data_IF_970190249776
#
_entry.id   IF_970190249776
#
_cell.length_a   1.000
_cell.length_b   1.000
_cell.length_c   1.000
_cell.angle_alpha   90.00
_cell.angle_beta   90.00
_cell.angle_gamma   90.00
#
_symmetry.space_group_name_H-M   'P 1'
#
loop_
_entity.id
_entity.type
_entity.pdbx_description
1 polymer ?
#
# COMPACT_ATOMS: atom_id res chain seq x y z
N UNK A 1 0.52 19.09 17.16
CA UNK A 1 -0.41 18.16 16.79
C UNK A 1 -0.08 17.08 16.00
N UNK A 2 -0.41 15.58 16.21
CA UNK A 2 0.24 14.61 15.12
C UNK A 2 -0.82 13.49 14.84
N UNK A 3 -0.74 13.90 13.11
CA UNK A 3 -1.82 12.64 13.05
C UNK A 3 -1.34 11.26 13.16
N UNK A 4 -1.93 10.18 13.35
CA UNK A 4 -1.62 8.82 13.12
C UNK A 4 -2.49 8.11 12.58
N UNK A 5 -2.29 7.43 11.28
CA UNK A 5 -2.81 6.44 10.30
C UNK A 5 -2.42 4.66 10.98
N UNK A 6 -2.99 4.13 11.35
CA UNK A 6 -3.36 2.70 11.51
C UNK A 6 -4.11 1.86 10.24
N UNK A 7 -2.85 1.17 9.68
CA UNK A 7 -3.29 0.12 8.82
C UNK A 7 -4.15 -1.05 9.15
N UNK A 8 -4.45 -1.83 7.90
CA UNK A 8 -5.51 -2.92 8.05
C UNK A 8 -4.70 -3.95 8.53
N UNK A 9 -3.66 -4.44 8.97
CA UNK A 9 -2.92 -5.12 9.66
C UNK A 9 -2.90 -4.87 11.11
N UNK A 10 -2.81 -3.56 11.25
CA UNK A 10 -3.12 -2.61 12.83
C UNK A 10 -4.26 -2.85 13.48
N UNK A 11 -4.91 -2.91 12.87
CA UNK A 11 -6.55 -3.22 13.11
C UNK A 11 -7.40 -4.70 12.52
N UNK A 12 -6.37 -5.88 12.62
CA UNK A 12 -6.61 -7.09 11.99
C UNK A 12 -7.71 -7.55 13.12
N UNK A 13 -7.42 -7.86 14.10
CA UNK A 13 -8.47 -8.64 14.98
C UNK A 13 -8.92 -7.42 16.28
N UNK A 14 -9.24 -8.26 17.74
CA UNK A 14 -9.82 -7.76 19.01
C UNK A 14 -8.30 -7.32 19.89
N UNK A 15 -7.03 -7.98 19.75
CA UNK A 15 -6.33 -7.38 20.57
C UNK A 15 -5.33 -6.15 19.40
N UNK A 16 -5.66 -6.44 18.14
CA UNK A 16 -4.95 -5.50 17.35
C UNK A 16 -5.64 -3.69 17.88
N UNK A 17 -7.03 -4.16 18.25
CA UNK A 17 -7.55 -2.66 18.45
C UNK A 17 -7.29 -2.19 19.88
N UNK A 18 -7.13 -3.18 21.19
CA UNK A 18 -7.28 -2.80 22.21
C UNK A 18 -5.49 -2.41 22.24
N UNK A 19 -4.50 -3.01 21.11
CA UNK A 19 -2.85 -2.26 21.23
C UNK A 19 -3.30 -0.99 20.62
N UNK A 20 -3.81 -0.75 19.49
CA UNK A 20 -3.87 1.09 18.97
C UNK A 20 -4.81 1.61 20.22
N UNK A 21 -5.21 1.38 20.77
CA UNK A 21 -5.99 1.80 22.00
C UNK A 21 -4.85 2.38 22.92
N UNK A 22 -4.09 1.25 23.52
CA UNK A 22 -3.01 1.75 24.28
C UNK A 22 -1.47 2.52 23.61
N UNK A 23 -1.43 2.45 22.28
CA UNK A 23 -0.94 3.80 21.85
C UNK A 23 -1.12 4.93 21.32
N UNK A 24 -2.46 5.23 21.42
CA UNK A 24 -3.53 6.41 21.62
C UNK A 24 -3.18 6.91 22.62
N UNK A 25 -3.27 5.19 24.30
CA UNK A 25 -3.19 6.38 25.39
C UNK A 25 -1.87 7.44 25.73
N UNK A 26 -0.76 5.93 25.15
CA UNK A 26 0.12 6.64 25.51
C UNK A 26 0.97 8.18 24.62
N UNK A 27 0.25 8.18 23.44
CA UNK A 27 0.73 9.55 22.64
C UNK A 27 -0.14 10.62 23.55
N UNK A 28 -0.84 10.54 24.33
CA UNK A 28 -1.45 11.93 25.07
C UNK A 28 -0.23 13.23 25.82
N UNK A 29 1.07 12.89 25.89
CA UNK A 29 1.93 13.38 25.80
C UNK A 29 2.56 14.51 25.00
N UNK A 30 2.53 14.26 23.49
CA UNK A 30 2.54 14.71 22.55
C UNK A 30 2.00 15.89 22.22
N UNK A 31 0.68 16.16 22.79
CA UNK A 31 -0.21 17.37 22.21
C UNK A 31 -1.45 16.67 21.89
N UNK A 32 -2.43 18.12 20.91
CA UNK A 32 -3.20 16.99 19.85
C UNK A 32 -3.01 15.62 19.01
N UNK A 33 -3.77 14.96 19.00
CA UNK A 33 -3.77 13.67 18.43
C UNK A 33 -5.33 13.55 17.45
N UNK A 34 -4.61 13.31 16.35
CA UNK A 34 -6.31 12.66 15.51
C UNK A 34 -5.49 11.90 14.45
N UNK A 35 -6.70 10.54 14.60
CA UNK A 35 -6.44 9.30 14.48
C UNK A 35 -7.16 9.32 12.47
N UNK A 36 -6.42 8.65 11.27
CA UNK A 36 -6.90 7.95 10.28
C UNK A 36 -6.54 6.57 10.08
N UNK A 37 -8.21 5.82 9.91
CA UNK A 37 -7.54 4.09 9.90
C UNK A 37 -8.47 3.60 8.72
N UNK A 38 -7.79 2.24 8.52
CA UNK A 38 -7.90 1.59 7.14
C UNK A 38 -9.19 0.74 7.52
N UNK A 39 -9.79 -0.07 6.99
CA UNK A 39 -10.75 -1.15 6.72
C UNK A 39 -9.32 -2.20 7.70
N UNK A 40 -10.35 -3.10 8.30
CA UNK A 40 -9.45 -4.00 8.95
C UNK A 40 -8.74 -4.91 7.81
N UNK A 41 -7.90 -5.72 8.01
CA UNK A 41 -7.47 -6.58 6.84
C UNK A 41 -8.18 -7.75 5.92
N UNK A 42 -7.66 -7.57 4.44
CA UNK A 42 -8.64 -7.79 3.81
C UNK A 42 -9.87 -7.63 3.87
N UNK A 43 -10.88 -6.53 4.12
CA UNK A 43 -11.82 -6.46 4.66
C UNK A 43 -12.48 -5.56 2.88
N UNK A 44 -10.91 -4.81 2.50
CA UNK A 44 -11.59 -4.24 0.99
C UNK A 44 -11.40 -4.81 -0.29
N UNK A 45 -10.65 -5.80 0.00
CA UNK A 45 -10.77 -6.85 -0.92
C UNK A 45 -12.50 -8.03 -0.86
N UNK A 46 -12.56 -8.70 0.59
CA UNK A 46 -13.70 -8.90 0.45
C UNK A 46 -14.67 -8.43 0.00
N UNK A 47 -14.90 -6.89 0.10
CA UNK A 47 -15.80 -6.17 -0.76
C UNK A 47 -16.10 -5.91 -1.82
N UNK A 48 -15.19 -5.74 -2.34
CA UNK A 48 -15.04 -5.73 -4.21
C UNK A 48 -15.31 -7.00 -4.77
N UNK A 49 -14.75 -8.53 -4.39
CA UNK A 49 -15.27 -9.43 -4.13
C UNK A 49 -16.86 -9.64 -4.47
N UNK A 50 -17.29 -9.28 -3.36
CA UNK A 50 -18.89 -9.28 -2.89
C UNK A 50 -19.50 -8.59 -3.53
N UNK A 51 -19.02 -7.02 -4.67
CA UNK A 51 -19.50 -6.63 -5.13
C UNK A 51 -19.42 -7.17 -6.83
N UNK A 52 -18.56 -7.21 -7.17
CA UNK A 52 -18.62 -8.09 -8.57
C UNK A 52 -19.28 -9.60 -8.54
N UNK A 53 -19.72 -10.36 -7.42
CA UNK A 53 -20.17 -11.22 -7.50
C UNK A 53 -21.47 -11.10 -8.03
N UNK A 54 -22.20 -10.00 -6.50
CA UNK A 54 -23.25 -9.44 -7.17
C UNK A 54 -23.56 -9.01 -8.59
N UNK A 55 -22.78 -8.14 -9.14
CA UNK A 55 -23.04 -7.85 -11.03
C UNK A 55 -23.02 -9.06 -11.57
N UNK A 56 -22.13 -10.36 -11.20
CA UNK A 56 -22.11 -11.39 -12.04
C UNK A 56 -23.77 -12.27 -11.89
N UNK A 57 -24.54 -11.91 -10.79
CA UNK A 57 -25.89 -12.84 -10.24
C UNK A 57 -26.20 -13.40 -9.33
N UNK A 58 -24.62 -13.92 -8.64
CA UNK A 58 -23.93 -15.05 -7.78
C UNK A 58 -24.99 -14.20 -6.53
N UNK A 59 -25.87 -14.24 -6.28
CA UNK A 59 -26.82 -13.58 -4.85
C UNK A 59 -25.96 -14.43 -3.40
N UNK A 60 -25.13 -15.73 -3.35
CA UNK A 60 -24.85 -16.60 -2.55
C UNK A 60 -23.63 -15.85 -2.15
N UNK A 61 -22.38 -15.69 -2.83
CA UNK A 61 -21.38 -15.36 -2.84
C UNK A 61 -21.42 -13.91 -1.75
N UNK A 62 -22.40 -12.92 -2.12
CA UNK A 62 -22.29 -11.29 -1.44
C UNK A 62 -22.66 -11.63 0.02
N UNK A 63 -23.76 -12.88 0.21
CA UNK A 63 -24.62 -12.71 1.70
C UNK A 63 -23.44 -13.60 2.08
N UNK A 64 -22.42 -14.71 1.38
CA UNK A 64 -21.65 -15.02 2.01
C UNK A 64 -20.04 -14.05 3.07
N UNK A 65 -20.04 -12.95 1.47
CA UNK A 65 -18.98 -12.12 2.18
C UNK A 65 -19.56 -11.03 3.33
N UNK A 66 -20.63 -10.93 3.49
CA UNK A 66 -21.73 -9.91 4.53
C UNK A 66 -21.65 -10.86 6.20
N UNK A 67 -21.81 -12.17 5.69
CA UNK A 67 -22.18 -13.21 7.11
C UNK A 67 -21.06 -13.00 7.70
N UNK A 68 -19.40 -13.32 6.88
CA UNK A 68 -18.38 -13.56 7.42
C UNK A 68 -17.70 -11.79 8.31
N UNK A 69 -18.30 -10.82 7.32
CA UNK A 69 -18.07 -9.50 7.87
C UNK A 69 -18.23 -9.09 9.36
N UNK A 70 -19.78 -9.81 9.39
CA UNK A 70 -20.29 -9.28 10.14
C UNK A 70 -19.69 -10.18 11.35
N UNK A 71 -19.82 -11.20 11.46
CA UNK A 71 -18.96 -12.36 12.51
C UNK A 71 -17.78 -11.82 13.18
N UNK A 72 -16.76 -11.15 11.75
CA UNK A 72 -15.23 -10.54 12.21
C UNK A 72 -15.34 -9.66 13.17
N UNK A 73 -16.27 -8.70 12.86
CA UNK A 73 -16.67 -7.57 13.34
C UNK A 73 -16.82 -7.46 14.86
N UNK A 74 -18.20 -8.31 14.87
CA UNK A 74 -18.41 -8.65 15.92
C UNK A 74 -17.74 -9.17 16.79
N UNK A 75 -17.00 -10.63 16.30
CA UNK A 75 -16.58 -10.48 17.43
C UNK A 75 -14.82 -9.73 17.77
N UNK A 76 -14.86 -8.46 17.31
CA UNK A 76 -14.11 -7.39 17.54
C UNK A 76 -14.75 -7.11 19.21
N UNK A 77 -16.15 -6.41 18.38
CA UNK A 77 -16.98 -5.48 19.44
C UNK A 77 -17.21 -6.54 20.57
N UNK A 78 -17.34 -7.80 20.65
CA UNK A 78 -17.62 -8.49 21.59
C UNK A 78 -16.30 -8.95 22.93
N UNK A 79 -14.88 -8.85 22.43
CA UNK A 79 -13.78 -9.20 23.01
C UNK A 79 -13.37 -7.61 23.40
N UNK A 80 -13.39 -6.71 22.82
CA UNK A 80 -13.01 -5.78 23.24
C UNK A 80 -13.35 -4.54 23.98
N UNK A 81 -14.67 -4.16 24.02
CA UNK A 81 -15.81 -3.07 24.43
C UNK A 81 -15.72 -4.27 25.92
N UNK A 82 -16.05 -3.78 27.16
CA UNK A 82 -16.50 -4.29 28.35
C UNK A 82 -17.49 -3.37 28.64
N UNK A 83 -17.98 -2.09 27.98
CA UNK A 83 -19.08 -1.97 28.51
C UNK A 83 -20.41 -1.51 27.72
N UNK A 84 -21.32 -2.31 27.94
CA UNK A 84 -22.51 -2.82 27.50
C UNK A 84 -23.11 -1.74 26.59
N UNK A 85 -23.27 -0.73 27.31
CA UNK A 85 -23.82 0.50 26.48
C UNK A 85 -22.68 0.95 24.63
N UNK A 86 -21.64 1.28 25.11
CA UNK A 86 -20.62 0.97 23.90
C UNK A 86 -20.95 -0.25 23.14
N UNK A 87 -20.87 -1.21 23.62
CA UNK A 87 -21.11 -2.94 23.40
C UNK A 87 -22.29 -2.66 22.53
N UNK A 88 -23.15 -2.37 22.91
CA UNK A 88 -24.68 -2.44 21.97
C UNK A 88 -24.64 -1.48 20.87
N UNK A 89 -24.28 -0.99 21.26
CA UNK A 89 -24.48 0.65 20.02
C UNK A 89 -23.56 0.05 19.41
N UNK A 90 -22.25 -0.38 19.30
CA UNK A 90 -21.30 -0.31 18.47
C UNK A 90 -22.22 -1.57 17.46
N UNK A 91 -22.37 -2.68 18.03
CA UNK A 91 -23.28 -3.76 17.08
C UNK A 91 -24.37 -3.82 16.78
N UNK A 92 -25.37 -2.78 17.11
CA UNK A 92 -26.38 -2.46 16.16
C UNK A 92 -25.87 -1.70 15.10
N UNK A 93 -25.07 -0.59 15.37
CA UNK A 93 -24.51 0.39 14.18
C UNK A 93 -23.54 -0.23 12.76
N UNK A 94 -22.81 -1.86 13.57
CA UNK A 94 -22.35 -2.65 12.17
C UNK A 94 -23.35 -3.32 11.70
N UNK A 95 -24.34 -3.69 12.83
CA UNK A 95 -25.27 -5.04 11.55
C UNK A 95 -26.35 -4.04 10.45
N UNK A 96 -26.29 -2.59 11.13
CA UNK A 96 -27.55 -1.83 10.41
C UNK A 96 -26.35 -1.24 9.14
N UNK A 97 -25.01 -0.91 9.29
CA UNK A 97 -24.00 -0.68 7.94
C UNK A 97 -24.01 -1.86 7.35
N UNK A 98 -23.56 -3.20 7.63
CA UNK A 98 -23.73 -4.40 6.64
C UNK A 98 -25.04 -5.07 6.36
N UNK A 99 -26.36 -3.92 6.42
CA UNK A 99 -27.13 -3.95 5.99
C UNK A 99 -27.42 -3.31 4.96
N UNK A 100 -26.96 -1.91 5.02
CA UNK A 100 -26.96 -1.37 3.84
C UNK A 100 -25.96 -1.28 2.69
N UNK A 101 -25.12 -2.44 3.19
CA UNK A 101 -24.20 -2.82 2.25
C UNK A 101 -24.79 -3.89 1.56
N UNK A 102 -25.43 -4.64 1.99
CA UNK A 102 -26.51 -5.66 1.14
C UNK A 102 -27.69 -5.33 0.28
N UNK A 103 -27.92 -4.26 0.82
CA UNK A 103 -29.34 -3.57 0.22
C UNK A 103 -28.35 -3.00 -1.37
N UNK A 104 -27.18 -2.04 -1.30
CA UNK A 104 -26.52 -2.05 -2.12
C UNK A 104 -26.14 -2.95 -3.20
N UNK A 105 -25.80 -4.13 -2.67
CA UNK A 105 -25.14 -5.21 -3.62
C UNK A 105 -26.37 -5.94 -3.81
N UNK A 106 -27.55 -5.53 -3.45
CA UNK A 106 -28.97 -6.45 -3.99
C UNK A 106 -29.41 -5.17 -5.72
N UNK A 107 -29.15 -3.81 -5.11
CA UNK A 107 -29.25 -2.96 -6.37
C UNK A 107 -28.28 -3.33 -7.53
N UNK A 108 -27.01 -3.34 -7.33
CA UNK A 108 -25.94 -4.09 -8.28
C UNK A 108 -26.49 -4.84 -8.82
N UNK A 109 -27.03 -6.07 -8.16
CA UNK A 109 -27.22 -7.61 -8.89
C UNK A 109 -28.37 -7.60 -9.59
N UNK A 110 -29.69 -6.62 -9.31
CA UNK A 110 -30.49 -6.41 -10.05
C UNK A 110 -30.22 -5.72 -11.45
N UNK A 111 -29.69 -4.61 -11.31
CA UNK A 111 -28.82 -3.97 -12.44
C UNK A 111 -28.04 -4.59 -13.46
N UNK A 112 -27.45 -6.00 -13.18
CA UNK A 112 -26.32 -6.48 -13.81
C UNK A 112 -24.92 -5.92 -14.04
N UNK A 113 -24.82 -4.94 -13.19
CA UNK A 113 -23.15 -4.36 -13.36
C UNK A 113 -23.04 -3.26 -11.87
N UNK A 114 -21.46 -3.74 -11.78
CA UNK A 114 -20.79 -3.09 -10.96
C UNK A 114 -19.78 -1.68 -11.83
N UNK A 115 -20.35 -0.68 -11.68
CA UNK A 115 -19.93 0.72 -11.96
C UNK A 115 -18.80 1.41 -11.02
N UNK A 116 -17.50 1.56 -11.85
CA UNK A 116 -16.56 2.28 -10.70
C UNK A 116 -16.83 3.00 -9.27
N UNK A 117 -18.06 4.01 -9.45
CA UNK A 117 -19.09 5.06 -8.45
C UNK A 117 -19.29 3.60 -7.53
N UNK A 118 -20.43 2.76 -8.19
CA UNK A 118 -20.97 1.75 -6.87
C UNK A 118 -19.70 0.77 -6.53
N UNK A 119 -18.28 0.84 -7.12
CA UNK A 119 -17.38 -0.17 -6.38
C UNK A 119 -16.84 1.17 -5.11
N UNK A 120 -16.77 2.42 -5.26
CA UNK A 120 -16.62 3.43 -4.57
C UNK A 120 -17.35 3.43 -3.74
N UNK A 121 -18.82 3.27 -3.74
CA UNK A 121 -19.16 2.92 -2.35
C UNK A 121 -19.41 2.16 -1.39
N UNK A 122 -19.42 1.19 -2.35
CA UNK A 122 -18.82 -0.63 -1.70
C UNK A 122 -17.62 -0.86 -0.62
N UNK A 123 -16.33 0.10 -1.02
CA UNK A 123 -15.37 -0.14 -0.76
C UNK A 123 -15.22 0.64 0.75
N UNK A 124 -15.66 1.77 0.63
CA UNK A 124 -15.99 2.30 1.92
C UNK A 124 -17.00 2.06 3.02
N UNK A 125 -17.55 0.69 2.91
CA UNK A 125 -17.78 -0.03 4.08
C UNK A 125 -16.95 -0.33 5.24
N UNK A 126 -15.64 -0.62 4.74
CA UNK A 126 -14.38 -0.84 5.48
C UNK A 126 -14.03 -0.10 6.50
N UNK A 127 -13.65 1.18 5.69
CA UNK A 127 -13.06 2.38 6.87
C UNK A 127 -13.93 2.59 7.67
N UNK A 128 -15.52 2.91 7.41
CA UNK A 128 -16.17 2.88 8.08
C UNK A 128 -16.95 1.85 9.39
N UNK A 129 -16.71 0.15 9.45
CA UNK A 129 -16.78 -0.10 10.19
C UNK A 129 -16.05 -0.33 11.10
N UNK A 130 -14.75 -0.10 10.58
CA UNK A 130 -13.07 -0.05 11.67
C UNK A 130 -13.12 1.56 12.64
N UNK A 131 -13.59 2.60 11.63
CA UNK A 131 -13.32 3.79 12.14
C UNK A 131 -14.74 4.00 13.51
N UNK A 132 -15.67 3.22 13.12
CA UNK A 132 -16.73 3.31 14.39
C UNK A 132 -16.23 2.43 15.50
N UNK A 133 -16.01 0.90 15.14
CA UNK A 133 -14.86 0.24 16.15
C UNK A 133 -14.07 0.89 17.10
N UNK A 134 -13.51 1.85 16.50
CA UNK A 134 -12.35 2.25 17.31
C UNK A 134 -12.60 3.29 17.99
N UNK A 135 -13.60 3.94 17.88
CA UNK A 135 -13.92 5.43 18.74
C UNK A 135 -15.06 4.69 19.54
N UNK A 136 -15.32 3.53 19.97
CA UNK A 136 -16.07 2.74 21.12
C UNK A 136 -14.76 2.40 21.77
N UNK A 137 -14.17 1.56 20.89
CA UNK A 137 -12.62 1.20 22.20
C UNK A 137 -12.39 2.27 22.87
N UNK A 138 -11.91 3.27 22.27
CA UNK A 138 -11.13 4.49 23.05
C UNK A 138 -12.11 5.05 23.88
N UNK A 139 -13.54 5.01 23.96
CA UNK A 139 -14.60 5.75 24.55
C UNK A 139 -14.47 4.71 25.98
N UNK A 140 -14.74 3.13 25.82
CA UNK A 140 -14.86 2.58 26.68
C UNK A 140 -13.61 2.41 27.78
N UNK A 141 -12.14 3.12 26.90
CA UNK A 141 -11.14 2.78 28.01
C UNK A 141 -11.38 4.42 28.55
N UNK A 142 -11.99 5.22 28.71
CA UNK A 142 -12.17 6.61 29.31
C UNK A 142 -11.53 7.51 28.65
N UNK A 143 -11.44 7.39 26.80
CA UNK A 143 -10.90 8.39 26.34
C UNK A 143 -11.53 9.29 25.24
N UNK A 144 -11.59 10.48 25.52
CA UNK A 144 -12.71 10.78 24.68
C UNK A 144 -12.53 11.12 23.10
N UNK A 145 -13.20 10.58 22.61
CA UNK A 145 -13.10 9.93 20.71
C UNK A 145 -14.33 10.05 19.82
N UNK A 146 -14.28 10.65 18.90
CA UNK A 146 -15.57 10.39 17.88
C UNK A 146 -14.89 10.42 16.63
N UNK A 147 -15.82 9.68 16.06
CA UNK A 147 -15.45 9.13 14.53
C UNK A 147 -16.73 10.36 13.50
N UNK A 148 -15.41 10.89 12.69
CA UNK A 148 -15.61 11.57 11.34
C UNK A 148 -15.20 10.66 10.50
N UNK A 149 -16.43 11.01 9.32
CA UNK A 149 -16.24 10.57 7.80
C UNK A 149 -15.61 11.44 7.44
N UNK A 150 -14.77 11.01 6.68
CA UNK A 150 -13.58 11.68 5.60
C UNK A 150 -14.21 11.96 4.65
N UNK A 151 -15.83 11.47 4.18
CA UNK A 151 -16.68 11.86 3.33
C UNK A 151 -16.96 13.39 3.04
N UNK A 152 -17.13 14.00 5.09
CA UNK A 152 -17.23 15.40 4.85
C UNK A 152 -16.23 16.30 4.95
N UNK A 153 -14.91 15.79 4.75
CA UNK A 153 -13.84 16.52 5.11
C UNK A 153 -12.75 16.46 3.49
N UNK A 154 -12.91 15.60 2.81
CA UNK A 154 -11.99 15.35 2.00
C UNK A 154 -12.79 15.65 0.80
N UNK A 155 -12.62 16.60 -0.39
CA UNK A 155 -13.46 17.29 -1.42
C UNK A 155 -12.59 16.72 -2.51
N UNK A 156 -13.27 16.28 -3.43
CA UNK A 156 -12.51 15.04 -4.90
C UNK A 156 -13.19 15.89 -5.69
N UNK A 157 -12.56 15.85 -6.98
CA UNK A 157 -13.11 15.63 -8.32
C UNK A 157 -13.70 14.05 -8.37
N UNK A 158 -14.70 13.99 -9.76
CA UNK A 158 -15.58 12.95 -9.79
C UNK A 158 -14.94 11.46 -10.60
N UNK A 159 -13.58 12.01 -10.63
CA UNK A 159 -12.80 10.17 -11.29
C UNK A 159 -12.74 9.30 -10.48
N UNK A 160 -14.12 8.46 -10.27
CA UNK A 160 -13.77 7.59 -9.25
C UNK A 160 -12.62 6.15 -9.34
N UNK A 161 -12.49 5.72 -7.66
CA UNK A 161 -11.35 4.74 -8.10
C UNK A 161 -10.20 5.49 -7.69
N UNK A 162 -10.02 6.76 -7.96
CA UNK A 162 -8.85 7.56 -8.57
C UNK A 162 -9.28 9.00 -7.78
N UNK A 163 -9.74 9.65 -7.38
CA UNK A 163 -10.60 10.56 -7.17
C UNK A 163 -9.06 11.53 -6.72
N UNK A 164 -9.35 13.00 -7.34
CA UNK A 164 -8.06 13.84 -6.68
C UNK A 164 -9.02 14.92 -5.76
N UNK A 165 -8.18 14.67 -4.65
CA UNK A 165 -8.05 15.98 -3.62
C UNK A 165 -8.48 17.42 -3.84
N UNK A 166 -9.22 18.44 -3.72
CA UNK A 166 -9.55 19.71 -3.79
C UNK A 166 -8.81 20.19 -2.71
N UNK A 167 -7.77 21.20 -2.45
CA UNK A 167 -6.94 21.35 -1.55
C UNK A 167 -7.76 22.60 -0.91
N UNK A 168 -8.34 23.88 -1.02
CA UNK A 168 -9.12 24.65 -1.31
C UNK A 168 -10.32 23.99 0.05
N UNK A 169 -11.12 23.50 -0.34
CA UNK A 169 -12.44 22.71 -0.03
C UNK A 169 -11.55 21.85 1.28
N UNK A 170 -11.21 20.84 1.12
CA UNK A 170 -10.56 19.78 2.23
C UNK A 170 -10.09 20.80 3.30
N UNK A 171 -9.37 21.63 3.41
CA UNK A 171 -8.32 22.34 4.47
C UNK A 171 -9.78 23.20 4.73
N UNK A 172 -10.65 24.28 4.46
CA UNK A 172 -11.87 24.58 5.09
C UNK A 172 -12.87 23.54 5.70
N UNK A 173 -13.15 22.65 5.47
CA UNK A 173 -13.88 21.47 6.00
C UNK A 173 -13.37 21.16 7.52
N UNK A 174 -11.95 20.25 7.06
CA UNK A 174 -11.09 19.80 8.03
C UNK A 174 -11.17 21.29 9.32
N UNK A 175 -10.64 22.39 8.72
CA UNK A 175 -10.53 23.57 9.83
C UNK A 175 -12.04 24.04 10.53
N UNK A 176 -12.94 23.91 10.03
CA UNK A 176 -14.49 23.36 10.55
C UNK A 176 -14.93 22.67 11.31
N UNK A 177 -14.33 21.74 10.89
CA UNK A 177 -15.09 19.84 11.75
C UNK A 177 -13.96 19.24 13.00
N UNK A 178 -13.02 19.90 12.35
CA UNK A 178 -11.58 18.84 13.39
C UNK A 178 -11.36 19.75 14.34
N UNK A 179 -11.03 21.00 14.44
CA UNK A 179 -10.66 21.92 15.29
C UNK A 179 -11.05 22.30 16.61
N UNK A 180 -12.89 22.34 16.34
CA UNK A 180 -13.49 22.01 17.57
C UNK A 180 -13.87 21.11 18.31
N UNK A 181 -13.27 19.85 17.66
CA UNK A 181 -13.40 18.97 18.54
C UNK A 181 -11.66 18.63 19.51
N UNK A 182 -10.90 18.87 18.60
CA UNK A 182 -9.21 18.61 19.80
C UNK A 182 -9.23 19.96 20.52
N UNK A 183 -9.63 20.80 20.53
CA UNK A 183 -9.73 22.27 21.10
C UNK A 183 -10.73 21.61 22.27
N UNK A 184 -11.44 20.58 22.43
CA UNK A 184 -12.48 19.60 23.28
C UNK A 184 -11.69 18.68 23.82
N UNK A 185 -10.48 18.39 23.63
CA UNK A 185 -9.57 17.37 24.08
C UNK A 185 -10.21 15.96 23.59
N UNK A 186 -11.04 16.05 22.06
CA UNK A 186 -11.99 15.00 21.62
C UNK A 186 -10.89 14.32 20.35
N UNK A 187 -10.63 13.06 20.89
CA UNK A 187 -9.48 12.45 19.85
C UNK A 187 -10.89 12.32 18.49
N UNK A 188 -10.32 13.21 17.14
CA UNK A 188 -11.35 12.69 16.13
C UNK A 188 -10.72 11.56 15.17
N UNK A 189 -11.56 10.42 14.86
CA UNK A 189 -11.01 9.42 14.07
C UNK A 189 -11.70 9.36 12.80
N UNK A 190 -10.72 9.49 11.97
CA UNK A 190 -11.16 9.45 10.55
C UNK A 190 -11.14 8.16 9.68
N UNK A 191 -12.09 7.63 8.90
CA UNK A 191 -11.77 6.95 7.36
C UNK A 191 -10.69 7.13 6.40
N UNK A 192 -9.70 6.43 6.36
CA UNK A 192 -9.25 6.80 5.19
C UNK A 192 -9.58 6.41 4.26
N UNK A 193 -8.78 6.33 2.82
CA UNK A 193 -9.06 6.26 1.71
C UNK A 193 -10.44 6.52 0.95
N UNK A 194 -11.29 6.81 1.59
CA UNK A 194 -12.31 7.77 0.98
C UNK A 194 -12.85 8.79 1.23
N UNK A 195 -12.76 9.67 -0.02
CA UNK A 195 -13.61 10.96 0.21
C UNK A 195 -14.83 11.07 -0.61
N UNK A 196 -15.47 12.68 -0.70
CA UNK A 196 -16.42 12.77 -1.18
C UNK A 196 -16.22 13.68 -2.27
N UNK A 197 -17.30 13.80 -3.29
CA UNK A 197 -17.15 15.38 -4.36
C UNK A 197 -17.64 16.46 -3.82
N UNK A 198 -18.14 17.56 -4.50
CA UNK A 198 -18.49 18.80 -3.80
C UNK A 198 -19.84 18.47 -3.30
N UNK A 199 -20.84 17.49 -4.20
CA UNK A 199 -22.09 17.17 -4.10
C UNK A 199 -22.33 15.96 -2.89
N UNK A 200 -21.24 15.48 -2.17
CA UNK A 200 -21.41 14.41 -1.11
C UNK A 200 -21.33 12.77 -1.46
N UNK A 201 -20.87 13.03 -2.95
CA UNK A 201 -20.95 11.25 -3.45
C UNK A 201 -19.74 10.84 -3.13
N UNK A 202 -19.74 9.44 -2.59
CA UNK A 202 -18.40 8.88 -1.84
C UNK A 202 -17.35 8.47 -3.53
N UNK A 203 -15.99 9.19 -3.00
CA UNK A 203 -14.79 9.20 -3.90
C UNK A 203 -14.13 7.75 -3.12
N UNK A 204 -13.33 7.28 -3.69
CA UNK A 204 -11.91 6.53 -3.34
C UNK A 204 -11.07 7.08 -3.82
N UNK A 205 -9.60 7.56 -3.08
CA UNK A 205 -8.58 7.65 -3.49
C UNK A 205 -7.28 6.80 -4.13
N UNK A 206 -7.81 5.44 -4.47
CA UNK A 206 -7.31 4.80 -5.41
C UNK A 206 -5.86 4.04 -4.06
N UNK A 207 -5.16 3.22 -4.95
CA UNK A 207 -3.80 2.87 -4.09
C UNK A 207 -3.40 3.27 -2.84
N UNK A 208 -2.69 2.89 -1.84
CA UNK A 208 -2.57 3.44 -0.75
C UNK A 208 -3.17 4.74 -0.47
N UNK A 209 -4.56 5.01 -0.49
CA UNK A 209 -5.14 5.90 -0.10
C UNK A 209 -5.39 6.25 1.00
N UNK A 210 -5.32 5.17 2.30
CA UNK A 210 -5.30 5.57 3.59
C UNK A 210 -3.99 6.41 3.88
N UNK A 211 -3.05 6.43 3.75
CA UNK A 211 -1.80 6.82 3.62
C UNK A 211 -1.90 8.49 3.29
N UNK A 212 -2.50 8.53 1.87
CA UNK A 212 -2.90 9.81 1.38
C UNK A 212 -3.98 10.59 2.15
N UNK A 213 -4.80 9.71 2.65
CA UNK A 213 -5.90 10.75 3.31
C UNK A 213 -5.06 11.47 4.88
N UNK A 214 -4.22 10.52 5.71
CA UNK A 214 -3.53 11.28 6.36
C UNK A 214 -2.63 12.07 5.97
N UNK A 215 -1.90 11.93 5.09
CA UNK A 215 -1.17 13.35 4.50
C UNK A 215 -2.07 14.00 4.24
N UNK A 216 -3.29 14.38 3.63
CA UNK A 216 -4.20 15.59 3.26
C UNK A 216 -4.52 16.25 4.40
N UNK A 217 -4.65 15.55 6.00
CA UNK A 217 -4.84 16.14 6.93
C UNK A 217 -4.24 16.36 7.54
N UNK A 218 -2.64 15.58 7.65
CA UNK A 218 -1.89 16.41 8.04
C UNK A 218 -1.44 17.70 7.37
N UNK A 219 -1.36 17.92 6.21
CA UNK A 219 -1.40 19.12 5.23
C UNK A 219 -2.33 20.17 5.71
N UNK A 220 -3.22 20.00 5.85
CA UNK A 220 -4.80 20.55 5.74
C UNK A 220 -4.64 20.88 6.90
N UNK A 221 -4.21 20.37 8.34
CA UNK A 221 -4.80 20.65 9.79
C UNK A 221 -3.20 21.71 9.95
N UNK A 222 -2.06 21.65 9.25
CA UNK A 222 -0.67 21.84 9.39
C UNK A 222 -0.38 20.89 10.87
N UNK A 223 0.02 19.71 10.45
CA UNK A 223 0.53 18.89 11.41
C UNK A 223 2.13 18.96 11.57
N UNK A 224 2.54 18.83 12.96
CA UNK A 224 3.76 19.00 13.31
C UNK A 224 4.64 17.64 12.49
N UNK A 225 3.97 16.35 12.80
CA UNK A 225 3.91 15.40 12.39
C UNK A 225 3.42 14.43 11.66
N UNK A 226 3.29 13.12 10.51
CA UNK A 226 2.36 12.28 10.72
C UNK A 226 3.01 11.38 10.51
N UNK A 227 2.38 10.24 11.70
CA UNK A 227 3.16 8.70 11.90
C UNK A 227 2.16 7.67 11.03
N UNK A 228 2.85 6.73 10.45
CA UNK A 228 1.87 5.48 9.27
C UNK A 228 2.52 4.74 10.17
N UNK A 229 1.35 4.00 11.29
CA UNK A 229 1.48 2.49 11.85
C UNK A 229 1.30 1.43 10.73
N UNK A 230 2.14 0.44 10.33
CA UNK A 230 2.07 -0.95 9.93
C UNK A 230 2.50 -1.53 10.88
N UNK A 231 3.63 -3.22 10.50
CA UNK A 231 3.60 -3.95 10.80
C UNK A 231 5.15 -4.67 10.86
N UNK A 232 5.82 -3.27 10.67
CA UNK A 232 7.45 -3.57 10.36
C UNK A 232 8.08 -2.21 10.51
N UNK A 233 9.06 -2.41 11.26
CA UNK A 233 9.93 -1.15 12.13
C UNK A 233 10.64 -0.44 11.16
N UNK A 234 9.71 0.24 10.31
CA UNK A 234 10.08 1.35 9.57
C UNK A 234 10.12 0.81 7.78
N UNK A 235 11.14 1.34 7.23
CA UNK A 235 11.87 0.86 6.25
C UNK A 235 13.36 0.17 6.05
N UNK A 236 13.53 -0.97 6.18
CA UNK A 236 14.67 -1.72 6.81
C UNK A 236 15.55 -1.93 5.51
N UNK A 237 16.84 -2.25 5.34
CA UNK A 237 18.11 -2.53 4.48
C UNK A 237 17.51 -3.84 3.66
N UNK A 238 16.75 -4.93 4.20
CA UNK A 238 16.72 -6.20 3.06
C UNK A 238 14.80 -6.41 4.08
N UNK A 239 13.92 -7.50 2.99
CA UNK A 239 13.21 -7.85 4.06
C UNK A 239 13.11 -8.83 5.07
N UNK A 240 13.27 -8.59 6.28
CA UNK A 240 13.54 -9.51 7.58
C UNK A 240 12.92 -10.90 8.02
N UNK A 241 11.88 -11.16 6.54
CA UNK A 241 12.07 -12.55 6.70
C UNK A 241 12.78 -13.72 5.91
N UNK A 242 13.49 -12.26 4.82
CA UNK A 242 14.70 -13.38 4.43
C UNK A 242 15.78 -13.06 4.97
N UNK A 243 16.23 -11.78 5.49
CA UNK A 243 17.61 -11.46 6.04
C UNK A 243 17.60 -10.91 7.88
N UNK A 244 17.71 -12.40 8.46
CA UNK A 244 16.97 -11.40 9.90
C UNK A 244 17.48 -10.47 10.53
N UNK A 245 18.65 -10.13 10.36
CA UNK A 245 19.83 -9.30 10.36
C UNK A 245 19.53 -8.10 9.72
N UNK A 246 18.56 -7.55 8.91
CA UNK A 246 17.64 -6.19 8.19
C UNK A 246 17.57 -5.45 9.21
N UNK A 247 18.42 -4.30 9.13
CA UNK A 247 18.24 -2.94 9.93
C UNK A 247 17.40 -2.07 9.77
N UNK A 248 16.82 -1.35 10.48
CA UNK A 248 16.00 -0.31 9.76
C UNK A 248 16.98 1.10 9.42
N UNK A 249 16.53 1.66 8.18
CA UNK A 249 16.84 3.25 7.91
C UNK A 249 16.61 4.09 8.61
N UNK A 250 16.81 4.37 9.53
CA UNK A 250 16.37 5.54 10.59
C UNK A 250 16.11 6.68 10.63
N UNK A 251 16.65 7.39 9.59
CA UNK A 251 16.40 8.27 8.76
C UNK A 251 16.33 8.65 7.43
N UNK A 252 15.45 9.12 6.41
CA UNK A 252 15.47 9.42 5.16
C UNK A 252 15.02 10.54 4.28
N UNK A 253 15.32 10.74 3.28
CA UNK A 253 15.07 12.21 2.66
C UNK A 253 13.47 11.73 1.98
N UNK A 254 12.80 12.71 1.48
CA UNK A 254 11.45 12.11 0.31
C UNK A 254 12.05 11.43 -0.93
N UNK A 255 12.75 12.01 -1.48
CA UNK A 255 13.56 11.28 -2.78
C UNK A 255 14.04 10.18 -2.26
N UNK A 256 14.64 9.60 -1.10
CA UNK A 256 15.05 8.43 -1.23
C UNK A 256 14.43 7.62 -0.94
N UNK A 257 12.97 8.03 0.34
CA UNK A 257 11.99 7.63 0.28
C UNK A 257 11.04 7.12 -0.85
N UNK A 258 10.92 8.36 -2.04
CA UNK A 258 9.89 7.77 -2.99
C UNK A 258 11.01 6.96 -4.18
N UNK A 259 12.13 6.89 -4.42
CA UNK A 259 13.42 5.80 -4.77
C UNK A 259 12.98 4.50 -4.42
N UNK A 260 12.71 4.28 -2.69
CA UNK A 260 12.34 2.90 -2.44
C UNK A 260 11.29 2.34 -2.51
N UNK A 261 10.13 3.30 -2.70
CA UNK A 261 8.79 3.02 -3.01
C UNK A 261 8.68 2.31 -4.40
N UNK A 262 9.59 3.14 -5.10
CA UNK A 262 9.32 3.00 -6.62
C UNK A 262 9.52 1.37 -7.30
N UNK A 263 10.90 0.77 -6.56
CA UNK A 263 11.29 -0.05 -6.56
C UNK A 263 10.32 -1.05 -5.73
N UNK A 264 9.35 -0.60 -5.19
CA UNK A 264 8.60 -1.87 -4.54
C UNK A 264 8.97 -2.68 -2.78
N UNK A 265 9.56 -1.06 -2.18
CA UNK A 265 9.02 -0.76 -1.13
C UNK A 265 7.98 -0.68 -0.66
N UNK A 266 6.89 -1.37 -0.37
CA UNK A 266 5.08 -1.38 -0.43
C UNK A 266 4.99 -0.42 0.61
N UNK A 267 5.47 0.91 1.25
CA UNK A 267 5.33 1.66 2.34
C UNK A 267 5.15 3.18 2.34
N UNK A 268 5.63 3.50 0.84
CA UNK A 268 5.05 5.00 0.56
C UNK A 268 4.71 5.56 -0.73
N UNK A 269 3.65 5.46 -1.53
CA UNK A 269 3.50 5.93 -3.13
C UNK A 269 3.82 7.61 -3.27
N UNK A 270 4.83 7.80 -3.60
CA UNK A 270 5.15 9.43 -3.67
C UNK A 270 3.60 10.19 -3.57
N UNK A 271 2.78 9.73 -4.91
CA UNK A 271 1.64 10.53 -4.75
C UNK A 271 0.90 10.67 -3.47
N UNK A 272 1.14 9.77 -2.36
CA UNK A 272 0.49 9.68 -1.41
C UNK A 272 0.84 10.54 -0.42
N UNK A 273 2.07 10.74 0.00
CA UNK A 273 2.98 11.49 0.73
C UNK A 273 2.96 13.11 0.20
N UNK A 274 2.69 13.35 -1.04
CA UNK A 274 2.74 14.67 -2.24
C UNK A 274 2.44 16.18 -1.10
N UNK A 275 1.24 15.80 -0.23
CA UNK A 275 0.65 17.04 0.49
C UNK A 275 1.82 17.45 1.81
N UNK A 276 2.50 16.60 2.22
CA UNK A 276 3.49 16.27 3.15
C UNK A 276 4.65 16.73 2.48
N UNK A 277 5.48 16.46 1.34
CA UNK A 277 6.74 17.12 0.91
C UNK A 277 5.95 18.44 0.73
N UNK A 278 5.21 19.43 0.06
CA UNK A 278 4.82 20.55 -0.36
C UNK A 278 4.24 21.20 0.46
N UNK A 279 3.94 20.81 1.81
CA UNK A 279 3.94 21.46 3.39
C UNK A 279 5.20 21.32 4.60
N UNK A 280 6.50 20.51 4.05
CA UNK A 280 7.56 20.16 4.50
C UNK A 280 7.42 19.69 6.08
N UNK A 281 6.31 19.08 5.73
CA UNK A 281 5.92 18.42 7.22
C UNK A 281 6.30 16.92 7.27
N UNK A 282 7.31 16.42 8.42
CA UNK A 282 8.23 15.25 8.52
C UNK A 282 7.29 14.14 8.65
N UNK A 283 7.60 12.85 8.17
CA UNK A 283 6.75 11.95 8.12
C UNK A 283 7.03 10.67 8.95
N UNK A 284 6.77 9.57 9.69
CA UNK A 284 7.37 8.43 10.26
C UNK A 284 6.35 7.39 10.19
N UNK A 285 7.84 6.28 9.98
CA UNK A 285 7.06 5.19 9.91
C UNK A 285 7.00 4.33 10.67
N UNK A 286 6.64 3.21 11.65
CA UNK A 286 6.34 3.13 12.87
C UNK A 286 5.40 1.17 12.73
N UNK A 287 6.10 0.47 13.94
CA UNK A 287 4.86 -0.77 13.63
C UNK A 287 4.19 -1.10 15.07
N UNK A 288 3.14 -1.42 14.30
CA UNK A 288 2.01 -1.19 15.67
C UNK A 288 2.57 -2.14 16.85
N UNK A 289 3.21 -3.28 16.36
CA UNK A 289 3.18 -4.36 17.17
C UNK A 289 5.15 -4.58 17.99
N UNK A 290 5.70 -3.41 17.78
CA UNK A 290 7.18 -2.73 18.45
C UNK A 290 6.79 -1.16 18.16
N UNK A 291 5.78 -0.80 19.25
CA UNK A 291 5.39 0.48 19.17
C UNK A 291 6.53 1.23 19.73
N UNK A 292 7.65 1.18 20.49
CA UNK A 292 8.94 1.28 21.31
C UNK A 292 10.08 1.68 20.78
N UNK A 293 9.97 1.18 19.63
CA UNK A 293 11.17 1.11 18.36
C UNK A 293 10.64 2.77 17.65
N UNK A 294 12.07 3.56 17.56
CA UNK A 294 12.06 4.84 16.60
C UNK A 294 11.51 4.60 14.99
N UNK A 295 11.85 3.80 14.69
CA UNK A 295 11.21 3.36 13.24
C UNK A 295 11.93 4.17 11.82
N UNK A 296 11.46 4.85 11.08
CA UNK A 296 12.18 5.50 10.20
C UNK A 296 11.62 7.01 9.72
N UNK A 297 12.53 7.64 10.23
CA UNK A 297 12.07 9.50 10.14
C UNK A 297 12.35 10.00 8.45
N UNK A 298 10.94 10.29 7.97
CA UNK A 298 11.65 10.65 6.36
C UNK A 298 10.97 12.55 6.79
N UNK A 299 12.58 13.20 6.15
CA UNK A 299 12.52 14.66 6.15
C UNK A 299 12.58 15.25 5.58
N UNK A 300 12.91 16.01 4.91
CA UNK A 300 13.25 17.42 3.88
C UNK A 300 14.71 17.12 3.62
N UNK A 301 15.69 17.41 5.19
CA UNK A 301 16.70 17.41 4.77
C UNK A 301 17.08 16.42 5.87
N UNK A 302 17.71 15.35 5.99
CA UNK A 302 18.06 14.62 6.64
C UNK A 302 19.59 14.86 6.83
N UNK A 303 19.97 14.32 8.47
CA UNK A 303 21.50 14.66 9.13
C UNK A 303 22.35 14.33 8.39
N UNK A 304 23.79 15.12 8.05
CA UNK A 304 24.82 14.94 7.48
C UNK A 304 25.78 13.90 7.46
N UNK A 305 25.43 13.80 9.22
CA UNK A 305 25.98 12.58 10.28
C UNK A 305 25.41 10.91 10.25
N UNK A 306 24.31 11.15 9.18
CA UNK A 306 23.32 10.13 9.28
C UNK A 306 24.18 8.70 8.79
N UNK A 307 24.07 7.60 8.80
CA UNK A 307 24.69 6.21 8.66
C UNK A 307 23.80 6.54 7.33
N UNK A 308 24.39 6.04 5.92
CA UNK A 308 23.96 5.89 4.63
C UNK A 308 24.32 4.89 4.52
N UNK A 309 22.91 4.11 4.22
CA UNK A 309 22.48 2.76 4.24
C UNK A 309 22.10 2.02 2.92
N UNK A 310 22.61 1.63 1.61
CA UNK A 310 21.26 1.20 0.75
C UNK A 310 20.48 0.09 1.25
N UNK A 311 19.80 -0.23 0.58
CA UNK A 311 18.55 -1.22 0.63
C UNK A 311 18.12 -2.36 -0.77
N UNK A 312 17.95 -3.40 -0.33
CA UNK A 312 17.67 -4.42 -0.93
C UNK A 312 16.20 -4.87 -1.17
N UNK A 313 15.42 -4.43 -2.38
CA UNK A 313 14.09 -4.90 -2.28
C UNK A 313 13.58 -5.83 -2.94
N UNK A 314 13.11 -6.66 -2.21
CA UNK A 314 12.93 -7.93 -3.52
C UNK A 314 11.29 -8.14 -3.76
N UNK A 315 11.20 -8.77 -5.17
CA UNK A 315 9.60 -9.17 -5.20
C UNK A 315 9.49 -10.70 -5.77
N UNK A 316 8.70 -11.63 -5.34
CA UNK A 316 8.53 -12.76 -5.43
C UNK A 316 6.50 -12.86 -5.99
N UNK A 317 6.64 -13.97 -6.44
CA UNK A 317 5.00 -14.74 -7.14
C UNK A 317 4.92 -13.83 -8.69
N UNK A 318 6.18 -13.78 -9.60
CA UNK A 318 6.23 -13.23 -10.52
C UNK A 318 6.28 -14.25 -11.65
N UNK A 319 5.87 -14.29 -12.63
CA UNK A 319 6.53 -14.47 -13.78
C UNK A 319 7.04 -13.82 -14.78
N UNK A 320 7.64 -14.48 -16.01
CA UNK A 320 8.12 -14.07 -17.29
C UNK A 320 6.68 -14.97 -18.51
N UNK A 321 6.70 -14.06 -19.22
CA UNK A 321 5.63 -14.45 -20.60
C UNK A 321 6.86 -13.52 -21.83
N UNK A 322 6.93 -14.27 -22.67
CA UNK A 322 7.70 -13.89 -23.82
C UNK A 322 6.39 -13.60 -24.70
N UNK A 323 6.35 -13.01 -25.52
CA UNK A 323 5.87 -12.55 -27.00
C UNK A 323 6.94 -12.22 -28.16
N UNK A 324 6.75 -13.03 -29.06
CA UNK A 324 7.73 -12.25 -29.95
C UNK A 324 7.29 -13.15 -31.33
N UNK A 325 8.45 -12.96 -32.96
CA UNK A 325 8.21 -13.90 -33.88
C UNK A 325 8.90 -14.98 -33.83
N UNK A 326 8.44 -15.78 -34.89
CA UNK A 326 9.47 -17.10 -35.07
C UNK A 326 11.01 -16.81 -36.03
N UNK A 327 10.45 -15.35 -36.95
CA UNK A 327 11.52 -14.64 -37.87
C UNK A 327 11.68 -13.56 -37.25
N UNK A 328 12.30 -12.62 -38.17
CA UNK A 328 12.95 -11.44 -37.91
C UNK A 328 11.93 -10.51 -38.31
N UNK A 329 10.48 -10.63 -38.03
CA UNK A 329 9.51 -9.85 -38.59
C UNK A 329 9.54 -8.69 -36.92
N UNK A 330 10.07 -9.32 -35.79
CA UNK A 330 9.67 -8.50 -34.63
C UNK A 330 10.12 -7.24 -34.80
N UNK A 331 9.32 -6.10 -34.26
CA UNK A 331 9.54 -4.66 -34.65
C UNK A 331 9.21 -3.75 -32.70
N UNK A 332 10.45 -2.93 -32.39
CA UNK A 332 9.78 -2.28 -31.47
C UNK A 332 8.08 -1.44 -31.73
N UNK A 333 7.29 -1.31 -32.70
CA UNK A 333 5.84 -0.88 -32.78
C UNK A 333 4.75 -2.33 -31.98
N UNK A 334 5.98 -3.60 -32.14
CA UNK A 334 4.64 -4.65 -31.45
C UNK A 334 5.10 -4.80 -30.59
N UNK A 335 6.20 -4.42 -29.68
CA UNK A 335 6.51 -4.21 -28.58
C UNK A 335 5.70 -3.15 -27.78
N UNK A 336 5.58 -1.96 -28.05
CA UNK A 336 4.50 -1.27 -28.16
C UNK A 336 3.36 -1.37 -28.04
N UNK A 337 2.92 -2.35 -28.92
CA UNK A 337 1.23 -2.50 -28.74
C UNK A 337 1.48 -3.34 -27.91
N UNK A 338 2.26 -4.69 -27.43
CA UNK A 338 1.94 -5.62 -26.52
C UNK A 338 1.75 -5.24 -24.98
N UNK A 339 2.72 -4.06 -25.15
CA UNK A 339 2.49 -3.46 -23.40
C UNK A 339 1.00 -2.55 -23.22
N UNK A 340 0.66 -1.67 -24.63
CA UNK A 340 -1.01 -1.13 -24.71
C UNK A 340 -1.80 -2.00 -24.38
N UNK A 341 -1.72 -2.91 -25.09
CA UNK A 341 -2.80 -4.26 -24.78
C UNK A 341 -2.86 -4.65 -23.46
N UNK A 342 -1.87 -4.79 -23.00
CA UNK A 342 -2.02 -5.37 -20.97
C UNK A 342 -2.58 -3.79 -20.39
N UNK A 343 -1.60 -2.86 -20.40
CA UNK A 343 -1.86 -1.67 -19.54
C UNK A 343 -3.98 -1.30 -19.98
N UNK A 344 -4.45 -1.60 -21.60
CA UNK A 344 -5.61 -0.74 -21.38
C UNK A 344 -6.32 -1.78 -20.80
N UNK A 345 -5.80 -3.09 -20.53
CA UNK A 345 -6.96 -4.69 -19.75
C UNK A 345 -6.49 -4.14 -18.14
N UNK A 346 -5.87 -3.00 -17.47
CA UNK A 346 -5.54 -2.87 -16.26
C UNK A 346 -4.61 -4.11 -15.79
N UNK A 347 -3.40 -4.45 -16.49
CA UNK A 347 -2.99 -5.53 -16.15
C UNK A 347 -0.86 -4.87 -16.07
N UNK A 348 -0.84 -4.64 -14.74
CA UNK A 348 0.54 -4.22 -14.54
C UNK A 348 1.66 -5.23 -14.78
N UNK A 349 2.50 -4.71 -16.16
CA UNK A 349 3.87 -5.02 -16.23
C UNK A 349 4.85 -4.42 -15.46
N UNK A 350 5.63 -5.31 -14.45
CA UNK A 350 6.55 -4.78 -13.44
C UNK A 350 7.61 -4.39 -13.85
N UNK A 351 8.40 -5.63 -15.21
CA UNK A 351 9.41 -5.70 -15.74
C UNK A 351 9.64 -5.94 -17.31
N UNK A 352 10.05 -5.37 -17.95
CA UNK A 352 10.50 -5.73 -19.53
C UNK A 352 11.19 -5.83 -19.91
N UNK A 353 11.92 -6.16 -20.90
CA UNK A 353 13.14 -6.27 -21.66
C UNK A 353 12.60 -6.90 -23.12
N UNK A 354 13.62 -6.04 -23.58
CA UNK A 354 13.76 -6.52 -25.82
C UNK A 354 14.96 -7.65 -26.27
N UNK A 355 14.62 -9.02 -26.68
CA UNK A 355 15.80 -9.42 -27.19
C UNK A 355 15.46 -9.42 -28.54
N UNK A 356 17.18 -8.52 -29.19
CA UNK A 356 16.91 -8.51 -30.48
C UNK A 356 17.33 -9.33 -31.18
N UNK A 357 18.34 -10.51 -30.55
CA UNK A 357 18.57 -11.76 -31.35
C UNK A 357 17.46 -12.75 -30.83
N UNK A 358 17.05 -12.80 -30.10
CA UNK A 358 15.51 -13.75 -29.74
C UNK A 358 14.07 -12.96 -30.46
N UNK A 359 14.62 -12.41 -31.33
CA UNK A 359 12.96 -11.40 -31.25
C UNK A 359 11.96 -11.56 -31.25
N UNK A 360 12.02 -11.24 -29.70
CA UNK A 360 10.64 -11.41 -28.76
C UNK A 360 10.98 -9.90 -27.10
N UNK A 361 10.15 -9.47 -26.80
CA UNK A 361 9.86 -9.00 -25.76
C UNK A 361 9.50 -9.78 -24.28
N UNK A 362 9.94 -9.98 -23.76
CA UNK A 362 10.05 -10.07 -22.47
C UNK A 362 9.47 -9.74 -21.04
N UNK A 363 8.34 -10.02 -20.41
CA UNK A 363 7.29 -9.29 -19.53
C UNK A 363 7.22 -9.80 -18.56
N UNK A 364 7.57 -8.95 -17.42
CA UNK A 364 7.41 -9.87 -16.00
C UNK A 364 6.14 -9.18 -15.57
N UNK A 365 5.01 -10.25 -15.25
CA UNK A 365 3.67 -10.32 -15.15
C UNK A 365 3.77 -10.73 -13.76
N UNK A 366 2.83 -10.63 -12.43
CA UNK A 366 2.07 -11.11 -11.40
C UNK A 366 1.43 -12.60 -11.57
N UNK A 367 2.09 -13.55 -11.17
CA UNK A 367 1.92 -14.87 -11.47
C UNK A 367 -0.11 -15.32 -11.35
N UNK A 368 -0.44 -14.59 -10.86
CA UNK A 368 -1.92 -14.62 -10.22
C UNK A 368 -2.59 -13.83 -11.66
N UNK A 369 -2.30 -13.51 -12.68
CA UNK A 369 -2.33 -12.63 -14.29
C UNK A 369 -1.71 -13.35 -15.04
N UNK A 370 -1.02 -13.99 -15.03
CA UNK A 370 -0.05 -14.40 -16.13
C UNK A 370 -1.26 -15.16 -17.26
N UNK A 371 -2.49 -16.07 -17.30
CA UNK A 371 -3.23 -16.54 -17.94
C UNK A 371 -4.44 -15.60 -18.50
N UNK A 372 -4.58 -14.57 -17.71
CA UNK A 372 -5.25 -13.13 -18.02
C UNK A 372 -4.48 -12.58 -19.25
N UNK A 373 -2.99 -12.38 -18.96
CA UNK A 373 -2.16 -11.67 -19.90
C UNK A 373 -1.79 -12.18 -21.03
N UNK A 374 -1.76 -13.92 -21.02
CA UNK A 374 -1.30 -14.59 -21.97
C UNK A 374 -2.68 -14.63 -23.09
N UNK A 375 -3.64 -14.75 -22.58
CA UNK A 375 -4.97 -15.07 -23.62
C UNK A 375 -5.43 -13.70 -23.94
N UNK A 376 -5.22 -12.75 -23.13
CA UNK A 376 -4.91 -11.28 -24.04
C UNK A 376 -3.88 -10.79 -24.68
N UNK A 377 -2.97 -11.33 -24.95
CA UNK A 377 -1.94 -10.86 -26.19
C UNK A 377 -2.40 -12.33 -27.21
N UNK A 378 -2.46 -13.35 -26.80
CA UNK A 378 -3.29 -14.13 -27.90
C UNK A 378 -4.08 -13.88 -29.21
N UNK A 379 -5.00 -13.54 -28.29
CA UNK A 379 -6.28 -12.59 -29.25
C UNK A 379 -5.42 -11.79 -30.41
N UNK A 380 -4.73 -11.11 -30.14
CA UNK A 380 -4.45 -10.08 -31.33
C UNK A 380 -2.80 -10.96 -31.99
N UNK A 381 -2.18 -11.58 -30.96
CA UNK A 381 -1.03 -12.29 -31.94
C UNK A 381 -1.53 -13.93 -31.87
N UNK A 382 -2.41 -14.28 -32.45
CA UNK A 382 -2.93 -15.35 -32.42
C UNK A 382 -2.86 -16.44 -33.61
N UNK A 383 -1.96 -16.00 -34.83
CA UNK A 383 -1.19 -16.72 -35.06
C UNK A 383 0.01 -17.56 -35.01
N UNK A 384 0.06 -18.63 -34.92
CA UNK A 384 0.68 -19.40 -34.09
C UNK A 384 2.35 -19.95 -34.82
N UNK A 385 1.89 -19.66 -36.46
CA UNK A 385 3.01 -19.76 -37.19
C UNK A 385 4.21 -18.74 -37.61
N UNK A 386 3.83 -17.65 -36.78
CA UNK A 386 4.34 -15.91 -37.22
C UNK A 386 4.68 -15.82 -35.55
N UNK A 387 3.92 -16.07 -34.70
CA UNK A 387 4.11 -15.80 -33.45
C UNK A 387 4.86 -16.63 -32.35
N UNK A 388 5.74 -16.56 -31.84
CA UNK A 388 5.75 -17.47 -30.19
C UNK A 388 4.86 -16.39 -29.00
N UNK A 389 4.16 -16.93 -28.41
CA UNK A 389 3.41 -16.39 -27.45
C UNK A 389 3.68 -17.85 -25.80
N UNK A 390 4.33 -17.35 -24.48
CA UNK A 390 4.11 -18.52 -24.04
C UNK A 390 4.62 -17.71 -22.32
N UNK A 391 4.68 -18.88 -21.66
CA UNK A 391 5.40 -18.11 -20.15
C UNK A 391 6.55 -19.42 -20.51
N UNK A 392 7.54 -18.71 -19.95
CA UNK A 392 9.10 -18.93 -19.56
C UNK A 392 9.36 -19.76 -18.32
N UNK A 393 9.32 -18.79 -17.53
CA UNK A 393 9.50 -19.63 -15.96
C UNK A 393 8.97 -18.62 -14.79
N UNK A 394 9.47 -19.05 -13.22
CA UNK A 394 9.35 -18.56 -12.28
C UNK A 394 10.16 -17.60 -11.94
N UNK A 395 10.08 -16.10 -11.80
CA UNK A 395 11.10 -15.31 -11.75
C UNK A 395 10.57 -14.07 -10.52
N UNK A 396 11.96 -13.22 -9.78
CA UNK A 396 11.69 -12.61 -9.19
C UNK A 396 12.57 -11.23 -9.00
N UNK A 397 12.05 -9.99 -9.07
CA UNK A 397 12.50 -8.95 -9.05
C UNK A 397 13.67 -8.53 -7.66
N UNK A 398 14.81 -8.37 -8.05
CA UNK A 398 15.73 -7.46 -6.79
C UNK A 398 16.50 -6.47 -7.02
N UNK A 399 15.85 -5.34 -6.14
CA UNK A 399 16.42 -4.19 -7.03
C UNK A 399 17.17 -3.38 -5.61
N UNK A 400 18.66 -3.00 -5.85
CA UNK A 400 19.47 -2.55 -4.85
C UNK A 400 19.39 -0.76 -5.12
N UNK A 401 18.95 -0.38 -4.20
CA UNK A 401 18.58 1.36 -4.42
C UNK A 401 20.32 1.97 -3.21
N UNK A 402 20.97 2.66 -3.73
CA UNK A 402 22.08 2.95 -3.03
C UNK A 402 21.80 4.45 -2.69
N UNK A 403 22.36 5.20 -2.16
CA UNK A 403 22.29 6.26 -1.37
C UNK A 403 23.55 7.34 -2.27
N UNK A 404 23.56 8.83 -2.77
CA UNK A 404 25.12 9.49 -3.26
C UNK A 404 26.03 9.27 -2.03
N UNK A 405 27.08 8.89 -2.66
CA UNK A 405 27.98 9.06 -1.71
C UNK A 405 28.72 7.36 -0.62
N UNK A 406 27.64 6.60 -0.90
CA UNK A 406 27.63 5.54 -0.30
C UNK A 406 28.98 4.69 -1.43
N UNK A 407 29.86 4.43 -0.41
CA UNK A 407 31.11 4.05 -0.65
C UNK A 407 31.95 4.13 -2.41
N UNK A 408 32.14 5.29 -2.30
CA UNK A 408 32.85 5.81 -3.36
C UNK A 408 31.63 5.92 -4.86
N UNK A 409 30.11 5.78 -4.73
CA UNK A 409 29.34 5.96 -5.73
C UNK A 409 29.41 5.11 -6.81
N UNK A 410 29.74 4.01 -6.19
CA UNK A 410 29.33 2.64 -7.31
C UNK A 410 29.11 1.12 -7.08
N UNK A 411 27.86 1.75 -6.03
CA UNK A 411 26.82 0.49 -5.94
C UNK A 411 26.62 -0.45 -7.23
N UNK A 412 26.31 0.27 -8.39
CA UNK A 412 25.79 -0.36 -9.47
C UNK A 412 27.00 -1.75 -9.80
N UNK A 413 28.38 -1.62 -9.69
CA UNK A 413 29.12 -1.97 -10.36
C UNK A 413 29.75 -2.96 -9.33
N UNK A 414 29.26 -2.73 -7.90
CA UNK A 414 29.65 -3.72 -7.07
C UNK A 414 28.48 -5.18 -7.03
N UNK A 415 27.33 -4.60 -6.83
CA UNK A 415 26.42 -5.28 -6.93
C UNK A 415 26.56 -6.62 -8.39
N UNK A 416 27.03 -5.94 -9.18
CA UNK A 416 27.10 -6.80 -10.71
C UNK A 416 28.36 -7.77 -10.05
N UNK A 417 29.04 -7.28 -9.50
CA UNK A 417 30.18 -8.56 -9.13
C UNK A 417 30.06 -9.28 -7.83
N UNK A 418 28.74 -8.67 -7.03
CA UNK A 418 28.99 -10.06 -6.01
C UNK A 418 27.82 -10.90 -6.47
N UNK A 419 26.89 -10.34 -7.53
CA UNK A 419 25.88 -11.08 -8.23
C UNK A 419 26.67 -12.78 -9.24
N UNK A 420 27.43 -12.02 -10.06
CA UNK A 420 28.52 -12.85 -10.22
C UNK A 420 29.19 -13.99 -9.33
N UNK A 421 29.88 -13.65 -8.29
CA UNK A 421 30.32 -14.26 -6.75
C UNK A 421 29.56 -15.45 -6.33
N UNK A 422 28.00 -14.52 -6.20
CA UNK A 422 27.09 -15.56 -5.74
C UNK A 422 26.47 -16.66 -7.22
N UNK A 423 26.93 -16.49 -8.24
CA UNK A 423 26.29 -17.04 -9.46
C UNK A 423 25.09 -16.90 -9.77
N UNK A 424 24.58 -16.20 -9.71
CA UNK A 424 23.24 -16.00 -9.71
C UNK A 424 22.70 -15.66 -11.10
N UNK A 425 22.20 -16.48 -11.99
CA UNK A 425 21.76 -16.35 -12.92
C UNK A 425 20.75 -14.82 -13.20
N UNK A 426 21.15 -13.46 -14.24
CA UNK A 426 20.36 -12.54 -14.31
C UNK A 426 19.21 -12.88 -15.57
N UNK A 427 18.56 -12.28 -15.36
CA UNK A 427 17.82 -13.17 -16.91
C UNK A 427 17.32 -11.76 -17.91
N UNK A 428 17.13 -10.56 -16.86
CA UNK A 428 17.28 -9.10 -17.31
C UNK A 428 17.28 -8.25 -15.86
N UNK A 429 17.81 -6.85 -16.66
CA UNK A 429 18.21 -6.08 -15.99
C UNK A 429 17.88 -4.46 -16.39
N UNK A 430 17.31 -3.99 -15.02
CA UNK A 430 17.07 -2.40 -15.53
C UNK A 430 17.86 -1.38 -14.18
N UNK A 431 18.61 -0.32 -15.09
CA UNK A 431 19.01 0.66 -14.32
C UNK A 431 18.85 1.66 -14.49
N UNK A 432 18.98 2.71 -13.67
CA UNK A 432 18.25 4.01 -13.50
C UNK A 432 19.36 4.72 -14.45
N UNK A 433 19.12 5.72 -14.72
CA UNK A 433 19.70 6.67 -15.27
C UNK A 433 20.40 7.39 -13.75
N UNK A 434 20.47 7.15 -12.87
CA UNK A 434 20.99 7.10 -11.80
C UNK A 434 21.63 6.31 -11.36
N UNK A 435 23.35 6.58 -10.91
CA UNK A 435 24.10 5.25 -11.04
C UNK A 435 23.97 4.74 -9.72
N UNK A 436 22.73 5.04 -8.47
CA UNK A 436 22.46 4.42 -7.57
C UNK A 436 21.43 3.73 -7.36
N UNK A 437 20.94 3.21 -8.54
CA UNK A 437 19.74 1.89 -8.13
C UNK A 437 19.85 1.12 -9.05
N UNK A 438 19.73 -0.25 -9.31
CA UNK A 438 19.63 -1.43 -10.31
C UNK A 438 18.50 -2.18 -9.73
N UNK A 439 18.09 -3.12 -10.87
CA UNK A 439 16.99 -4.07 -10.77
C UNK A 439 17.18 -5.18 -11.45
N UNK A 440 16.94 -6.32 -10.92
CA UNK A 440 17.61 -7.21 -11.62
C UNK A 440 16.49 -8.75 -11.68
N UNK A 441 15.96 -9.16 -12.47
CA UNK A 441 15.01 -10.17 -12.78
C UNK A 441 15.67 -11.45 -12.46
N UNK A 442 15.90 -12.48 -11.95
CA UNK A 442 16.36 -13.62 -11.71
C UNK A 442 15.28 -14.77 -11.04
N UNK A 443 15.76 -16.04 -11.37
CA UNK A 443 15.16 -17.18 -11.17
C UNK A 443 13.96 -17.12 -10.05
N UNK A 444 13.07 -17.47 -9.30
CA UNK A 444 12.23 -17.14 -8.52
C UNK A 444 12.57 -18.03 -6.79
N UNK A 445 13.36 -19.26 -7.56
CA UNK A 445 14.35 -19.99 -6.45
C UNK A 445 15.73 -19.68 -5.77
N UNK A 446 16.44 -18.65 -6.55
CA UNK A 446 17.41 -18.19 -6.32
C UNK A 446 17.58 -16.72 -5.44
N UNK A 447 16.18 -16.23 -5.33
CA UNK A 447 15.86 -15.22 -4.45
C UNK A 447 16.29 -14.70 -3.31
N UNK A 448 16.16 -15.82 -2.39
CA UNK A 448 16.11 -15.86 -1.39
C UNK A 448 18.12 -15.73 -1.01
N UNK A 449 18.95 -16.92 -1.88
CA UNK A 449 20.09 -16.56 -1.43
C UNK A 449 20.68 -15.25 -1.67
N UNK A 450 20.41 -14.91 -3.03
CA UNK A 450 20.64 -14.11 -3.62
C UNK A 450 20.74 -12.45 -2.74
N UNK A 451 19.71 -12.20 -2.33
CA UNK A 451 19.23 -11.48 -1.21
C UNK A 451 20.41 -11.07 0.03
N UNK A 452 20.57 -12.30 0.55
CA UNK A 452 21.39 -12.64 1.64
C UNK A 452 22.82 -11.98 1.78
N UNK A 453 23.38 -12.67 0.26
CA UNK A 453 24.80 -12.45 -0.08
C UNK A 453 24.55 -11.16 -0.55
N UNK A 454 23.66 -10.49 -1.64
CA UNK A 454 23.71 -9.24 -1.78
C UNK A 454 23.87 -8.41 -0.23
N UNK A 455 22.78 -8.76 0.62
CA UNK A 455 23.00 -7.85 2.24
C UNK A 455 24.18 -7.99 2.41
N UNK A 456 25.31 -9.12 2.67
CA UNK A 456 26.51 -9.57 3.72
C UNK A 456 27.07 -8.80 2.69
N UNK A 457 27.33 -8.89 1.12
CA UNK A 457 28.90 -8.33 0.71
C UNK A 457 28.42 -6.74 0.31
N UNK A 458 27.49 -6.13 1.07
CA UNK A 458 27.04 -4.71 0.75
C UNK A 458 27.26 -4.29 2.31
N UNK A 459 27.95 -4.99 3.45
CA UNK A 459 27.86 -4.93 4.92
C UNK A 459 26.81 -4.44 5.11
N UNK A 460 25.68 -4.60 5.06
CA UNK A 460 24.28 -4.05 5.66
C UNK A 460 24.14 -5.12 7.00
N UNK A 461 24.86 -6.06 7.25
CA UNK A 461 24.73 -7.12 8.43
C UNK A 461 25.74 -6.15 9.46
N UNK A 462 25.10 -6.70 10.96
CA UNK A 462 25.98 -6.10 11.78
C UNK A 462 27.41 -6.14 11.67
N UNK A 463 28.48 -5.59 11.85
CA UNK A 463 29.74 -5.80 11.95
C UNK A 463 29.38 -6.33 13.37
N UNK A 464 30.06 -7.89 13.43
CA UNK A 464 30.53 -8.67 14.36
C UNK A 464 31.86 -7.48 14.87
N UNK A 465 31.22 -7.03 16.42
CA UNK A 465 32.16 -6.24 17.03
C UNK A 465 33.42 -6.88 17.08
N UNK A 466 34.69 -7.23 16.66
CA UNK A 466 35.62 -7.53 17.06
C UNK A 466 35.88 -6.89 18.86
N UNK A 467 35.75 -8.04 19.82
CA UNK A 467 35.60 -7.85 20.78
C UNK A 467 37.69 -8.42 21.34
#
# INVERSE_FOLDING_TARGET
MIVHKFGGTSLGDARCFARVADIVSGCKSHGATLLVVSAMSGVTNQLIAGARAAADGDNAVYRDVRANLLSRHLQVIETALSNETERAEARRWVEGRLYDLETLCGSISVLGELTVRGADAVCSFGEQLSSFILAAVLRDRGIPAQRVSATELIVTDDAFGRATPLPGPTERRLKERIVPLLERGIIPILTGYVAATEQGVTTTLGRGGSDYSAALVGAGLGAEQVWIWSDVNGILTADPSIVPEATTISELSYQEAAELAYFGAEVLHPKTIRPLIEKQIPLRLLNTFNPEHPGTLIVPCPRSERRRLPAIISSRGLTMIAVGTLDDSWTPRMSAWALELLSDSGLEVRMFSQSFSEHSLNLVVAEQNQAHSIGRLRREFADEKTYSLGCREKVAIVSTVGVPQWNGGHIVSHVFAALGKAGTRVIAIAQAATEYSVSFCIPEEQLESTVRFLHSELGLGQSRTEH
#
